data_IF_181689263459
#
_entry.id   IF_181689263459
#
_cell.length_a   1.000
_cell.length_b   1.000
_cell.length_c   1.000
_cell.angle_alpha   90.00
_cell.angle_beta   90.00
_cell.angle_gamma   90.00
#
_symmetry.space_group_name_H-M   'P 1'
#
loop_
_entity.id
_entity.type
_entity.pdbx_description
1 polymer ?
#
# COMPACT_ATOMS: atom_id res chain seq x y z
N UNK A 1 9.99 -59.33 9.42
CA UNK A 1 10.40 -58.56 10.16
C UNK A 1 9.14 -57.80 11.30
N UNK A 2 8.91 -57.60 12.21
CA UNK A 2 8.40 -57.11 12.91
C UNK A 2 8.03 -55.71 12.58
N UNK A 3 6.90 -54.75 13.32
CA UNK A 3 6.76 -53.33 13.09
C UNK A 3 7.41 -52.52 14.17
N UNK A 4 8.36 -52.06 14.72
CA UNK A 4 9.06 -51.30 15.58
C UNK A 4 9.22 -50.29 15.16
N UNK A 5 8.34 -48.86 15.84
CA UNK A 5 8.35 -47.25 16.50
C UNK A 5 8.71 -45.96 15.28
N UNK A 6 8.05 -45.80 14.65
CA UNK A 6 6.82 -44.95 15.73
C UNK A 6 7.17 -43.57 16.20
N UNK A 7 8.38 -42.84 15.45
CA UNK A 7 8.65 -41.68 15.87
C UNK A 7 9.07 -40.80 15.08
N UNK A 8 8.64 -39.66 13.78
CA UNK A 8 9.09 -38.60 13.24
C UNK A 8 9.19 -39.36 11.69
N UNK A 9 8.20 -39.28 11.26
CA UNK A 9 8.02 -39.25 9.64
C UNK A 9 7.30 -38.19 9.34
N UNK A 10 7.83 -36.84 9.64
CA UNK A 10 7.52 -35.36 9.22
C UNK A 10 9.18 -35.25 9.18
N UNK A 11 10.00 -35.57 8.22
CA UNK A 11 11.15 -35.82 7.29
C UNK A 11 10.90 -35.79 5.44
N UNK A 12 9.17 -34.56 5.43
CA UNK A 12 9.04 -34.92 4.32
C UNK A 12 8.25 -33.75 3.58
N UNK A 13 9.68 -32.96 3.19
CA UNK A 13 9.91 -32.38 2.12
C UNK A 13 9.22 -31.04 1.54
N UNK A 14 8.86 -30.17 2.51
CA UNK A 14 8.99 -28.68 2.37
C UNK A 14 8.89 -27.89 3.46
N UNK A 15 10.41 -27.44 4.48
CA UNK A 15 10.52 -26.59 5.01
C UNK A 15 10.66 -25.55 4.10
N UNK A 16 9.81 -24.62 3.70
CA UNK A 16 10.21 -23.09 3.30
C UNK A 16 10.70 -22.59 4.09
N UNK A 17 12.21 -22.31 4.78
CA UNK A 17 12.43 -21.83 5.86
C UNK A 17 12.09 -20.30 5.19
N UNK A 18 11.05 -19.67 5.67
CA UNK A 18 11.21 -18.02 5.16
C UNK A 18 11.14 -17.59 6.27
N UNK A 19 11.90 -16.42 6.56
CA UNK A 19 12.59 -15.68 7.41
C UNK A 19 11.53 -14.75 7.95
N UNK A 20 11.19 -14.14 9.42
CA UNK A 20 10.27 -13.81 9.57
C UNK A 20 9.94 -12.17 8.92
N UNK A 21 8.97 -11.63 8.70
CA UNK A 21 9.08 -10.10 7.97
C UNK A 21 9.39 -8.83 8.93
N UNK A 22 10.57 -8.30 8.58
CA UNK A 22 11.03 -7.49 8.96
C UNK A 22 10.12 -6.13 9.31
N UNK A 23 8.83 -6.12 8.50
CA UNK A 23 7.77 -4.89 8.72
C UNK A 23 7.01 -5.31 9.39
N UNK A 24 6.55 -4.92 10.21
CA UNK A 24 5.66 -5.03 10.80
C UNK A 24 3.84 -4.47 10.41
N UNK A 25 3.26 -5.66 9.83
CA UNK A 25 2.39 -5.28 9.17
C UNK A 25 0.88 -5.52 10.14
N UNK A 26 1.43 -5.31 11.58
CA UNK A 26 -0.11 -5.24 11.93
C UNK A 26 -0.52 -3.59 12.76
N UNK A 27 0.52 -2.70 12.39
CA UNK A 27 -0.24 -1.67 13.04
C UNK A 27 -0.16 -0.41 11.67
N UNK A 28 -0.20 -0.97 10.70
CA UNK A 28 -0.19 -0.43 9.12
C UNK A 28 -1.40 0.44 9.03
N UNK A 29 -1.59 1.42 7.91
CA UNK A 29 -2.89 1.95 7.91
C UNK A 29 -4.02 1.25 6.99
N UNK A 30 -4.60 0.40 7.55
CA UNK A 30 -5.49 -0.34 6.47
C UNK A 30 -6.50 0.20 5.80
N UNK A 31 -6.59 1.56 6.38
CA UNK A 31 -7.75 2.21 5.89
C UNK A 31 -7.76 2.85 4.29
N UNK A 32 -6.57 2.67 4.05
CA UNK A 32 -6.20 3.12 2.80
C UNK A 32 -7.10 2.46 1.65
N UNK A 33 -7.28 0.92 2.10
CA UNK A 33 -7.75 -0.25 1.42
C UNK A 33 -9.24 -0.22 2.07
N UNK A 34 -9.36 -0.25 2.70
CA UNK A 34 -10.57 -0.56 3.68
C UNK A 34 -11.94 0.71 3.20
N UNK A 35 -11.58 1.55 2.63
CA UNK A 35 -12.36 2.93 2.81
C UNK A 35 -12.72 2.74 1.06
N UNK A 36 -11.70 2.33 0.32
CA UNK A 36 -11.56 2.38 -1.12
C UNK A 36 -12.63 1.30 -1.27
N UNK A 37 -11.92 -0.52 -0.95
CA UNK A 37 -12.44 -1.48 -1.82
C UNK A 37 -13.65 -1.81 -0.73
N UNK A 38 -14.54 -1.82 -0.91
CA UNK A 38 -15.67 -1.78 -0.49
C UNK A 38 -16.44 -3.70 -0.90
N UNK A 39 -17.11 -4.68 -0.35
CA UNK A 39 -18.17 -5.20 -0.43
C UNK A 39 -19.43 -5.24 -0.34
N UNK A 40 -20.36 -5.73 -1.17
CA UNK A 40 -20.17 -7.28 -1.55
C UNK A 40 -19.44 -7.02 -3.01
N UNK A 41 -20.06 -6.20 -3.81
CA UNK A 41 -19.45 -5.79 -5.01
C UNK A 41 -17.94 -5.00 -5.19
N UNK A 42 -17.12 -5.70 -5.45
CA UNK A 42 -15.68 -5.29 -5.18
C UNK A 42 -15.74 -4.41 -6.61
N UNK A 43 -14.82 -3.32 -6.94
CA UNK A 43 -14.60 -2.44 -7.84
C UNK A 43 -13.40 -3.13 -8.21
N UNK A 44 -12.67 -3.38 -9.03
CA UNK A 44 -11.68 -4.25 -9.63
C UNK A 44 -10.33 -2.96 -9.46
N UNK A 45 -10.72 -1.58 -10.05
CA UNK A 45 -10.10 -0.32 -10.15
C UNK A 45 -9.86 0.20 -9.15
N UNK A 46 -10.95 0.16 -7.88
CA UNK A 46 -10.72 1.25 -6.25
C UNK A 46 -9.85 0.02 -5.86
N UNK A 47 -10.33 -1.41 -5.83
CA UNK A 47 -9.58 -2.09 -5.08
C UNK A 47 -7.71 -1.96 -5.37
N UNK A 48 -7.47 -2.25 -6.67
CA UNK A 48 -6.07 -2.29 -6.88
C UNK A 48 -5.60 -1.25 -6.96
N UNK A 49 -6.16 0.22 -7.23
CA UNK A 49 -5.45 0.99 -6.49
C UNK A 49 -4.96 1.62 -5.28
N UNK A 50 -6.11 1.47 -4.47
CA UNK A 50 -5.54 1.40 -2.94
C UNK A 50 -4.41 0.50 -2.44
N UNK A 51 -4.71 -0.79 -3.53
CA UNK A 51 -3.83 -2.23 -3.09
C UNK A 51 -2.65 -1.30 -3.38
N UNK A 52 -2.09 -0.99 -4.59
CA UNK A 52 -0.74 -0.42 -4.71
C UNK A 52 -0.65 0.29 -4.00
N UNK A 53 -1.30 1.68 -3.81
CA UNK A 53 -0.76 2.72 -2.32
C UNK A 53 -0.13 2.49 -0.78
N UNK A 54 -1.49 0.84 -0.79
CA UNK A 54 -0.75 0.54 0.35
C UNK A 54 0.59 -0.19 0.63
N UNK A 55 0.58 -1.54 -0.81
CA UNK A 55 1.89 -2.32 -0.65
C UNK A 55 2.76 -1.84 -1.73
N UNK A 56 3.16 -1.14 -2.85
CA UNK A 56 4.30 -0.36 -3.08
C UNK A 56 5.19 0.16 -2.18
N UNK A 57 4.82 0.67 -0.88
CA UNK A 57 5.95 1.21 -0.55
C UNK A 57 7.18 0.40 0.56
N UNK A 58 6.41 -1.12 0.35
CA UNK A 58 7.22 -2.37 0.85
C UNK A 58 7.55 -3.86 -0.06
N UNK A 59 7.64 -2.76 -1.63
CA UNK A 59 7.63 -3.59 -2.49
C UNK A 59 8.84 -4.58 -2.66
N UNK A 60 9.75 -4.19 -2.09
CA UNK A 60 11.58 -5.14 -1.76
C UNK A 60 11.04 -6.58 -1.02
N UNK A 61 10.39 -5.80 0.00
CA UNK A 61 10.12 -6.91 1.06
C UNK A 61 9.06 -8.06 0.44
N UNK A 62 8.71 -7.39 -0.12
CA UNK A 62 7.08 -8.44 -0.21
C UNK A 62 7.47 -9.06 -1.88
N UNK A 63 8.24 -8.61 -2.16
CA UNK A 63 8.49 -9.60 -3.25
C UNK A 63 10.40 -10.46 -3.03
N UNK A 64 10.51 -9.99 -1.80
CA UNK A 64 11.71 -11.77 -1.56
C UNK A 64 10.90 -12.15 -0.82
N UNK A 65 11.31 -13.63 -1.77
CA UNK A 65 10.52 -15.03 -1.34
C UNK A 65 10.95 -16.07 -0.29
N UNK A 66 12.63 -15.21 0.36
CA UNK A 66 12.88 -15.61 1.47
C UNK A 66 12.32 -15.37 2.46
N UNK A 67 11.63 -14.37 2.75
CA UNK A 67 10.81 -13.94 3.82
C UNK A 67 8.96 -14.27 3.69
N UNK A 68 8.64 -14.06 4.69
CA UNK A 68 6.84 -14.41 5.11
C UNK A 68 5.80 -13.33 4.64
N UNK A 69 6.59 -11.91 4.59
CA UNK A 69 6.32 -10.53 4.61
C UNK A 69 4.41 -10.76 3.74
N UNK A 70 4.78 -11.13 2.47
CA UNK A 70 3.24 -11.38 1.31
C UNK A 70 2.41 -12.19 2.06
N UNK A 71 2.52 -13.53 2.95
CA UNK A 71 1.59 -14.31 2.90
C UNK A 71 1.15 -12.95 5.05
N UNK A 72 1.92 -12.60 5.43
CA UNK A 72 1.76 -11.56 6.77
C UNK A 72 0.45 -10.58 6.26
N UNK A 73 0.87 -9.82 5.09
CA UNK A 73 0.28 -8.90 4.59
C UNK A 73 -0.83 -9.06 4.00
N UNK A 74 -0.64 -10.00 3.41
CA UNK A 74 -2.23 -10.09 3.07
C UNK A 74 -2.90 -10.96 4.18
N UNK A 75 -2.30 -11.90 5.16
CA UNK A 75 -3.25 -12.09 6.33
C UNK A 75 -3.88 -11.20 6.96
N UNK A 76 -3.18 -9.93 7.49
CA UNK A 76 -3.96 -8.88 7.84
C UNK A 76 -4.84 -7.29 7.25
N UNK A 77 -4.63 -7.42 6.34
CA UNK A 77 -5.46 -7.21 5.20
C UNK A 77 -6.72 -7.57 4.74
N UNK A 78 -6.97 -9.03 5.16
CA UNK A 78 -7.73 -9.96 5.31
C UNK A 78 -8.83 -9.52 6.56
N UNK A 79 -7.77 -9.71 7.50
CA UNK A 79 -8.54 -9.57 8.58
C UNK A 79 -9.59 -8.13 9.14
N UNK A 80 -8.50 -7.35 8.52
CA UNK A 80 -9.31 -5.96 8.69
C UNK A 80 -10.42 -5.44 8.09
N UNK A 81 -10.49 -6.18 6.84
CA UNK A 81 -11.41 -5.61 5.68
C UNK A 81 -12.30 -6.45 5.43
N UNK A 82 -12.43 -8.19 6.61
CA UNK A 82 -13.10 -9.14 6.05
C UNK A 82 -12.78 -9.49 4.23
N UNK A 83 -11.46 -9.15 3.80
CA UNK A 83 -11.70 -9.89 2.41
C UNK A 83 -11.88 -11.90 2.32
N UNK A 84 -12.24 -11.65 0.72
CA UNK A 84 -12.17 -13.45 0.75
C UNK A 84 -10.81 -13.24 0.53
N UNK A 85 -9.99 -14.73 0.50
CA UNK A 85 -8.75 -15.02 0.54
C UNK A 85 -8.74 -15.30 -0.95
N UNK A 86 -7.53 -14.49 -1.55
CA UNK A 86 -6.85 -14.49 -2.97
C UNK A 86 -8.04 -13.61 -3.40
N UNK A 87 -8.73 -12.63 -3.20
CA UNK A 87 -9.38 -11.67 -3.61
C UNK A 87 -8.06 -10.40 -4.48
N UNK A 88 -7.11 -9.55 -4.09
CA UNK A 88 -6.30 -9.15 -4.72
C UNK A 88 -5.23 -9.99 -5.67
N UNK A 89 -5.01 -11.22 -5.45
CA UNK A 89 -3.84 -12.31 -6.29
C UNK A 89 -4.92 -11.98 -7.26
N UNK A 90 -6.32 -12.31 -7.55
CA UNK A 90 -6.66 -12.42 -8.70
C UNK A 90 -7.72 -11.00 -9.24
N UNK A 91 -7.81 -10.39 -8.69
CA UNK A 91 -8.29 -8.95 -9.19
C UNK A 91 -7.09 -8.34 -9.92
N UNK A 92 -5.89 -8.00 -9.22
CA UNK A 92 -4.97 -7.38 -9.59
C UNK A 92 -3.84 -7.55 -10.07
N UNK A 93 -4.41 -8.83 -10.85
CA UNK A 93 -3.27 -9.01 -11.68
C UNK A 93 -3.01 -8.66 -12.96
N UNK A 94 -2.03 -6.99 -13.34
CA UNK A 94 -1.90 -6.35 -14.82
C UNK A 94 -1.19 -7.17 -15.70
N UNK A 95 0.10 -8.50 -15.48
CA UNK A 95 0.26 -9.19 -16.74
C UNK A 95 0.89 -10.34 -15.71
N UNK A 96 2.34 -11.01 -16.77
CA UNK A 96 2.93 -11.78 -16.26
C UNK A 96 4.07 -11.64 -15.17
N UNK A 97 4.33 -10.28 -15.17
CA UNK A 97 5.24 -9.71 -13.98
C UNK A 97 4.48 -9.70 -12.76
N UNK A 98 3.05 -9.72 -12.39
CA UNK A 98 2.26 -9.40 -11.49
C UNK A 98 1.82 -8.16 -11.54
N UNK A 99 1.74 -7.12 -10.65
CA UNK A 99 1.15 -5.74 -10.39
C UNK A 99 2.34 -4.73 -10.46
N UNK A 100 2.10 -4.08 -11.07
CA UNK A 100 3.10 -2.83 -11.38
C UNK A 100 2.82 -1.36 -10.56
N UNK A 101 4.34 -1.34 -9.97
CA UNK A 101 4.13 -0.13 -8.89
C UNK A 101 4.54 1.00 -9.38
N UNK A 102 4.00 2.30 -9.10
CA UNK A 102 4.37 3.53 -9.95
C UNK A 102 5.75 3.67 -9.50
N UNK A 103 6.80 4.40 -10.51
CA UNK A 103 8.02 4.61 -9.50
C UNK A 103 7.89 5.28 -8.51
N UNK A 104 8.73 5.18 -7.55
CA UNK A 104 7.95 5.84 -6.30
C UNK A 104 8.95 7.51 -6.52
N UNK A 105 7.65 7.98 -6.09
CA UNK A 105 8.07 9.58 -5.35
C UNK A 105 8.44 9.29 -4.44
N UNK A 106 10.02 10.31 -3.81
CA UNK A 106 10.67 10.31 -2.89
C UNK A 106 9.65 9.63 -1.25
N UNK A 107 10.04 9.01 -0.68
CA UNK A 107 9.42 8.59 0.91
C UNK A 107 9.43 9.94 1.35
N UNK A 108 8.63 10.62 1.73
CA UNK A 108 8.33 11.76 2.73
C UNK A 108 9.14 11.05 4.13
N UNK A 109 10.27 11.39 4.64
CA UNK A 109 11.10 11.10 5.78
C UNK A 109 10.16 11.83 6.76
N UNK A 110 9.73 11.13 7.65
CA UNK A 110 8.85 12.03 8.69
C UNK A 110 10.08 12.45 9.52
N UNK A 111 11.11 13.17 9.20
CA UNK A 111 11.92 14.19 9.85
C UNK A 111 11.68 15.47 10.06
N UNK A 112 11.00 15.78 11.39
CA UNK A 112 10.73 16.93 11.58
C UNK A 112 11.74 17.88 11.89
N UNK A 113 11.27 18.93 11.87
CA UNK A 113 11.99 20.55 12.10
C UNK A 113 12.94 20.69 10.54
N UNK A 114 12.70 21.36 9.93
CA UNK A 114 12.77 22.91 9.64
C UNK A 114 13.19 23.22 8.44
N UNK A 115 11.82 23.53 7.59
CA UNK A 115 11.69 24.31 6.37
C UNK A 115 11.29 25.81 6.26
N UNK A 116 12.70 25.92 6.10
CA UNK A 116 12.65 27.37 5.87
C UNK A 116 12.98 27.77 4.46
N UNK A 117 12.08 27.64 4.15
CA UNK A 117 12.10 27.81 2.19
C UNK A 117 10.41 28.97 1.74
N UNK A 118 10.75 30.11 1.86
CA UNK A 118 10.75 31.46 0.77
C UNK A 118 9.57 30.96 -0.21
N UNK A 119 8.34 31.74 0.93
CA UNK A 119 6.94 32.20 -0.09
C UNK A 119 7.29 33.06 -0.75
N UNK A 120 7.43 32.89 -2.28
CA UNK A 120 7.91 34.14 -2.96
C UNK A 120 6.93 33.63 -4.75
N UNK A 121 5.71 33.63 -4.49
CA UNK A 121 4.98 33.69 -5.77
C UNK A 121 3.30 33.83 -5.23
N UNK A 122 2.81 34.78 -4.77
CA UNK A 122 1.23 35.07 -4.41
C UNK A 122 1.22 36.65 -4.58
N UNK A 123 1.75 37.10 -5.77
CA UNK A 123 1.54 38.24 -5.89
C UNK A 123 1.46 39.12 -7.09
N UNK A 124 0.58 38.17 -8.38
CA UNK A 124 0.01 38.84 -9.57
C UNK A 124 -1.07 38.47 -9.54
N UNK A 125 -2.29 38.03 -8.54
CA UNK A 125 -3.11 38.05 -8.99
C UNK A 125 -4.32 38.75 -8.20
N UNK A 126 -3.61 39.18 -6.97
CA UNK A 126 -4.94 40.43 -6.13
C UNK A 126 -4.72 41.77 -6.93
N UNK A 127 -3.54 42.31 -7.66
CA UNK A 127 -4.15 42.97 -8.52
C UNK A 127 -4.80 44.40 -9.28
N UNK A 128 -5.40 43.17 -9.90
CA UNK A 128 -6.29 43.26 -10.99
C UNK A 128 -7.62 43.28 -10.15
N UNK A 129 -8.11 42.68 -9.41
CA UNK A 129 -9.54 43.42 -8.48
C UNK A 129 -10.01 44.64 -8.05
N UNK A 130 -8.38 45.80 -7.56
CA UNK A 130 -8.60 46.48 -6.98
C UNK A 130 -8.92 47.79 -8.19
N UNK A 131 -8.40 47.75 -9.34
CA UNK A 131 -8.52 48.85 -10.30
C UNK A 131 -9.97 48.56 -10.95
N UNK A 132 -10.43 47.45 -10.75
CA UNK A 132 -12.44 47.62 -11.45
C UNK A 132 -13.28 48.15 -10.76
N UNK A 133 -12.98 48.50 -9.00
CA UNK A 133 -14.05 48.95 -8.58
C UNK A 133 -13.63 50.53 -8.03
N UNK A 134 -12.56 51.09 -8.53
CA UNK A 134 -13.10 52.42 -8.91
C UNK A 134 -13.23 53.01 -9.96
N UNK A 135 -13.15 52.25 -11.02
CA UNK A 135 -13.81 52.98 -12.33
C UNK A 135 -15.69 52.73 -11.74
N UNK A 136 -16.36 52.09 -11.62
CA UNK A 136 -17.83 51.92 -11.54
C UNK A 136 -18.47 52.95 -11.00
N UNK A 137 -17.49 53.94 -9.87
CA UNK A 137 -18.30 54.66 -8.28
C UNK A 137 -17.98 55.83 -9.24
N UNK A 138 -17.58 56.57 -10.46
CA UNK A 138 -17.04 57.38 -11.08
C UNK A 138 -18.38 57.84 -12.46
N UNK A 139 -19.00 56.75 -12.60
CA UNK A 139 -20.16 57.01 -13.99
C UNK A 139 -21.27 56.88 -13.38
#
# INVERSE_FOLDING_TARGET
>A
MTFHEHKLHVIISSLCFTSDCPVNFEFQNYTIITSQCKGPHYSQNACCTAFKEFACPFADELNDVSNDCASTMFSYINLNGRYPPGLFASFCREGKEGLACPASAPLADDTNANAGQKLENLSALLIILAAGFMLFHIF
#
